data_IF_708023239040
#
_entry.id   IF_708023239040
#
_cell.length_a   1.000
_cell.length_b   1.000
_cell.length_c   1.000
_cell.angle_alpha   90.00
_cell.angle_beta   90.00
_cell.angle_gamma   90.00
#
_symmetry.space_group_name_H-M   'P 1'
#
loop_
_entity.id
_entity.type
_entity.pdbx_description
1 polymer ?
#
# COMPACT_ATOMS: atom_id res chain seq x y z
N UNK A 1 14.41 -0.20 -12.49
CA UNK A 1 15.55 0.11 -11.98
C UNK A 1 16.40 0.95 -12.36
N UNK A 2 17.04 0.99 -13.82
CA UNK A 2 18.06 1.77 -14.00
C UNK A 2 17.69 3.40 -13.90
N UNK A 3 16.46 3.89 -13.82
CA UNK A 3 16.01 5.12 -13.48
C UNK A 3 16.02 5.97 -12.14
N UNK A 4 15.90 5.06 -11.47
CA UNK A 4 15.86 5.20 -10.02
C UNK A 4 17.07 5.01 -9.54
N UNK A 5 18.21 4.70 -9.91
CA UNK A 5 19.62 5.04 -9.73
C UNK A 5 19.61 6.12 -9.44
N UNK A 6 19.08 7.08 -10.36
CA UNK A 6 19.57 8.42 -11.03
C UNK A 6 18.70 9.59 -10.27
N UNK A 7 17.56 9.35 -8.83
CA UNK A 7 16.55 9.44 -8.52
C UNK A 7 17.30 10.59 -6.90
N UNK A 8 17.24 12.09 -7.28
CA UNK A 8 17.25 12.68 -5.68
C UNK A 8 16.57 12.79 -5.14
N UNK A 9 16.26 13.95 -3.82
CA UNK A 9 15.86 13.59 -3.02
C UNK A 9 14.18 14.49 -3.19
N UNK A 10 14.77 15.54 -4.43
CA UNK A 10 13.67 16.23 -4.81
C UNK A 10 12.66 15.73 -5.56
N UNK A 11 13.42 14.45 -6.66
CA UNK A 11 12.44 14.16 -7.28
C UNK A 11 11.39 13.14 -6.26
N UNK A 12 11.99 12.41 -5.49
CA UNK A 12 11.28 11.91 -4.37
C UNK A 12 9.85 12.79 -3.59
N UNK A 13 10.32 13.88 -3.09
CA UNK A 13 9.55 15.06 -2.89
C UNK A 13 8.53 15.84 -3.52
N UNK A 14 8.76 15.48 -5.05
CA UNK A 14 7.54 16.19 -6.04
C UNK A 14 6.61 15.45 -6.79
N UNK A 15 7.65 14.16 -6.40
CA UNK A 15 6.61 12.61 -7.01
C UNK A 15 5.57 12.40 -5.90
N UNK A 16 6.17 12.12 -4.56
CA UNK A 16 5.13 12.02 -3.38
C UNK A 16 3.82 13.32 -3.43
N UNK A 17 4.64 14.43 -3.45
CA UNK A 17 3.35 15.32 -3.68
C UNK A 17 2.64 15.74 -4.60
N UNK A 18 2.73 15.28 -6.00
CA UNK A 18 1.88 15.05 -7.18
C UNK A 18 0.92 13.54 -6.59
N UNK A 19 1.70 12.29 -6.19
CA UNK A 19 0.79 11.40 -5.66
C UNK A 19 -0.44 11.54 -4.51
N UNK A 20 0.02 12.45 -3.66
CA UNK A 20 -0.95 13.13 -2.66
C UNK A 20 -1.84 14.09 -3.03
N UNK A 21 -1.87 14.50 -4.12
CA UNK A 21 -2.75 15.42 -4.62
C UNK A 21 -3.46 14.23 -5.41
N UNK A 22 -3.53 13.31 -5.90
CA UNK A 22 -4.32 12.39 -6.54
C UNK A 22 -5.06 11.68 -5.93
N UNK A 23 -4.63 11.07 -4.56
CA UNK A 23 -4.91 10.06 -4.03
C UNK A 23 -5.82 10.91 -2.67
N UNK A 24 -5.63 11.98 -2.46
CA UNK A 24 -6.62 12.84 -1.62
C UNK A 24 -7.86 13.58 -2.28
N UNK A 25 -7.52 13.93 -3.89
CA UNK A 25 -8.93 13.84 -4.91
C UNK A 25 -9.54 12.88 -5.07
N UNK A 26 -9.06 11.73 -5.03
CA UNK A 26 -9.88 10.35 -5.01
C UNK A 26 -10.24 9.77 -3.15
N UNK A 27 -10.08 10.57 -2.73
CA UNK A 27 -10.14 10.34 -0.83
C UNK A 27 -9.55 9.53 -0.43
N UNK A 28 -8.35 9.43 -0.66
CA UNK A 28 -7.57 8.55 0.17
C UNK A 28 -6.79 9.67 1.26
N UNK A 29 -6.79 8.97 2.37
CA UNK A 29 -6.05 10.06 3.27
C UNK A 29 -5.20 9.23 3.84
N UNK A 30 -4.75 8.02 3.77
CA UNK A 30 -3.47 7.55 4.24
C UNK A 30 -3.18 6.51 3.65
N UNK A 31 -1.91 6.46 3.30
CA UNK A 31 -1.08 5.68 2.20
C UNK A 31 -0.02 5.09 3.20
N UNK A 32 0.23 3.43 2.51
CA UNK A 32 1.92 2.81 3.10
C UNK A 32 3.01 2.71 2.09
N UNK A 33 3.78 3.38 2.72
CA UNK A 33 4.66 3.58 1.02
C UNK A 33 6.20 2.99 1.51
N UNK A 34 6.46 2.41 0.69
CA UNK A 34 7.94 1.75 0.18
C UNK A 34 8.86 2.27 -0.74
N UNK A 35 9.14 3.24 -0.80
CA UNK A 35 9.89 4.04 -1.47
C UNK A 35 11.50 4.01 -0.93
N UNK A 36 11.92 5.08 -1.89
CA UNK A 36 13.63 5.91 -1.24
C UNK A 36 13.53 7.44 -1.15
N UNK A 37 14.27 7.88 -0.34
CA UNK A 37 14.58 9.10 0.16
C UNK A 37 13.09 9.64 1.07
N UNK A 38 13.47 8.74 2.29
CA UNK A 38 12.15 8.87 3.46
C UNK A 38 12.01 9.93 3.99
N UNK A 39 12.92 11.01 3.98
CA UNK A 39 13.02 12.75 4.54
C UNK A 39 11.93 12.75 3.71
N UNK A 40 12.18 12.90 2.21
CA UNK A 40 11.33 13.67 1.65
C UNK A 40 10.12 13.11 1.21
N UNK A 41 9.67 12.42 1.46
CA UNK A 41 8.20 10.85 1.69
C UNK A 41 7.73 12.32 2.69
N UNK A 42 8.35 11.98 3.74
CA UNK A 42 7.56 12.55 5.21
C UNK A 42 7.32 14.04 4.84
N UNK A 43 8.53 14.76 4.55
CA UNK A 43 8.26 16.38 4.19
C UNK A 43 7.05 16.35 3.12
N UNK A 44 6.67 15.68 2.36
CA UNK A 44 5.88 15.87 1.27
C UNK A 44 4.28 15.26 1.56
N UNK A 45 4.48 14.33 2.49
CA UNK A 45 2.79 14.07 3.31
C UNK A 45 2.27 15.00 4.38
N UNK A 46 3.71 15.79 4.83
CA UNK A 46 3.54 16.54 5.71
C UNK A 46 2.45 18.07 5.37
N UNK A 47 3.34 18.36 4.55
CA UNK A 47 2.99 19.42 3.27
C UNK A 47 1.52 19.13 2.75
N UNK A 48 1.65 18.29 2.14
CA UNK A 48 0.30 18.18 1.40
C UNK A 48 -0.99 17.47 3.15
N UNK A 49 -0.82 17.51 3.69
CA UNK A 49 -1.75 17.47 4.59
C UNK A 49 -2.50 15.80 4.94
N UNK A 50 -1.76 15.01 4.18
CA UNK A 50 -1.88 13.68 4.25
C UNK A 50 -1.70 12.76 5.31
N UNK A 51 -1.78 11.53 5.40
CA UNK A 51 -1.09 10.79 6.64
C UNK A 51 -0.34 9.59 6.04
N UNK A 52 0.47 8.80 6.33
CA UNK A 52 1.40 7.98 5.83
C UNK A 52 2.33 7.32 6.94
N UNK A 53 1.95 5.54 6.88
CA UNK A 53 3.07 4.55 7.08
C UNK A 53 4.34 5.15 5.94
N UNK A 54 5.02 5.07 6.62
CA UNK A 54 6.56 5.34 5.53
C UNK A 54 6.84 3.88 6.03
N UNK A 55 7.71 3.08 5.01
CA UNK A 55 8.54 2.18 5.31
C UNK A 55 9.92 1.86 4.32
N UNK A 56 10.70 2.48 5.01
CA UNK A 56 12.21 2.28 3.89
C UNK A 56 12.53 1.35 4.03
N UNK A 57 12.74 0.73 2.33
CA UNK A 57 13.00 -0.65 2.43
C UNK A 57 14.34 -1.09 2.45
N UNK A 58 14.98 -1.96 2.86
CA UNK A 58 16.03 -2.49 2.33
C UNK A 58 16.03 -3.34 1.18
N UNK A 59 16.61 -3.10 -0.22
CA UNK A 59 16.62 -3.36 -1.24
C UNK A 59 18.47 -3.06 -1.59
N UNK A 60 18.93 -4.32 -2.66
CA UNK A 60 20.12 -3.97 -3.04
C UNK A 60 19.61 -4.01 -4.63
N UNK A 61 20.27 -3.06 -5.27
CA UNK A 61 19.97 -2.77 -6.67
C UNK A 61 20.83 -3.35 -7.38
N UNK A 62 20.22 -3.89 -8.58
CA UNK A 62 21.45 -4.73 -9.37
C UNK A 62 22.31 -4.52 -9.59
N UNK A 63 23.64 -4.76 -9.58
CA UNK A 63 24.79 -4.05 -10.19
C UNK A 63 25.47 -2.99 -9.20
N UNK A 64 24.99 -3.01 -7.74
CA UNK A 64 25.53 -2.63 -6.82
C UNK A 64 26.22 -4.22 -5.80
N UNK A 65 27.64 -3.76 -5.57
CA UNK A 65 28.27 -4.65 -4.61
C UNK A 65 28.23 -4.51 -3.04
N UNK A 66 27.24 -5.45 -2.35
CA UNK A 66 26.89 -5.69 -1.17
C UNK A 66 27.86 -6.89 -0.56
N UNK A 67 28.85 -6.53 -0.18
CA UNK A 67 29.54 -7.42 0.87
C UNK A 67 28.87 -7.73 2.21
N UNK A 68 28.94 -9.03 2.71
CA UNK A 68 28.73 -9.04 4.35
C UNK A 68 27.32 -9.06 4.14
N UNK A 69 27.00 -7.88 5.85
CA UNK A 69 25.93 -7.29 6.30
C UNK A 69 25.36 -6.25 5.60
N UNK A 70 25.52 -6.24 4.25
CA UNK A 70 25.29 -4.49 3.56
C UNK A 70 23.50 -4.00 4.43
N UNK A 71 22.91 -4.39 4.74
CA UNK A 71 21.69 -4.25 5.31
C UNK A 71 21.72 -3.49 6.66
N UNK A 72 22.73 -3.89 7.21
CA UNK A 72 23.35 -2.89 8.87
C UNK A 72 22.88 -1.28 8.71
N UNK A 73 23.50 -0.82 7.81
CA UNK A 73 23.66 0.61 7.16
C UNK A 73 21.96 1.33 7.03
N UNK A 74 21.83 0.37 6.35
CA UNK A 74 20.42 0.86 6.01
C UNK A 74 19.33 0.71 7.36
N UNK A 75 19.66 -0.48 8.66
CA UNK A 75 18.65 -0.59 9.14
C UNK A 75 19.03 0.74 10.45
N UNK A 76 20.09 0.95 10.47
CA UNK A 76 20.68 1.90 11.37
C UNK A 76 20.00 3.59 10.69
N UNK A 77 20.58 3.74 9.62
CA UNK A 77 19.73 4.69 8.74
C UNK A 77 18.33 4.78 9.56
N UNK A 78 17.38 4.13 9.01
CA UNK A 78 15.50 3.63 9.05
C UNK A 78 15.66 3.64 10.39
N UNK A 79 16.25 3.35 11.73
CA UNK A 79 16.02 3.39 12.88
C UNK A 79 16.59 5.02 13.56
N UNK A 80 16.98 5.78 12.64
CA UNK A 80 17.48 7.15 12.97
C UNK A 80 16.31 8.05 12.66
N UNK A 81 15.67 8.04 11.45
CA UNK A 81 14.88 8.09 10.49
C UNK A 81 13.37 8.01 11.85
N UNK A 82 12.98 6.91 11.61
CA UNK A 82 12.35 6.64 12.56
C UNK A 82 12.14 7.37 14.52
N UNK A 83 13.37 7.63 14.59
CA UNK A 83 13.44 8.28 16.01
C UNK A 83 13.20 9.50 15.79
N UNK A 84 13.59 10.27 14.62
CA UNK A 84 13.67 11.39 14.73
C UNK A 84 12.16 12.24 13.80
N UNK A 85 11.47 10.89 12.84
CA UNK A 85 10.33 11.30 12.47
C UNK A 85 8.68 10.84 12.61
N UNK A 86 8.71 9.57 13.82
CA UNK A 86 7.69 8.81 13.95
C UNK A 86 6.87 9.68 15.05
N UNK A 87 5.28 9.95 14.33
CA UNK A 87 4.43 10.55 15.26
C UNK A 87 4.28 12.25 14.68
N UNK A 88 4.99 12.52 13.62
CA UNK A 88 5.51 13.64 13.54
C UNK A 88 3.85 14.26 12.86
N UNK A 89 3.96 15.98 12.93
CA UNK A 89 2.43 16.66 12.80
C UNK A 89 1.30 15.45 13.12
N UNK A 90 1.42 14.16 13.77
CA UNK A 90 0.65 13.47 14.50
C UNK A 90 -0.03 12.62 13.04
N UNK A 91 0.47 12.68 11.90
CA UNK A 91 0.55 12.06 10.23
C UNK A 91 1.20 11.33 9.95
N UNK A 92 2.77 10.87 10.27
CA UNK A 92 3.75 10.11 9.71
C UNK A 92 3.88 8.88 11.26
N UNK A 93 3.22 7.74 10.21
CA UNK A 93 4.04 6.50 11.01
C UNK A 93 5.24 5.96 10.36
N UNK A 94 5.96 5.39 10.98
CA UNK A 94 7.48 4.96 10.74
C UNK A 94 7.23 3.30 10.84
N UNK A 95 7.59 2.60 10.07
CA UNK A 95 7.81 1.26 9.71
C UNK A 95 9.14 1.03 9.16
N UNK A 96 9.14 -0.63 9.04
CA UNK A 96 10.51 -1.26 8.45
C UNK A 96 9.83 -1.94 7.05
N UNK A 97 10.51 -2.35 6.13
CA UNK A 97 10.45 -2.79 4.98
C UNK A 97 11.65 -3.57 4.77
N UNK A 98 11.68 -4.83 3.62
CA UNK A 98 12.52 -5.44 3.29
C UNK A 98 11.63 -5.77 2.11
N UNK A 99 12.30 -5.46 0.53
CA UNK A 99 11.62 -5.26 -0.72
C UNK A 99 10.82 -6.77 -0.83
N UNK A 100 11.74 -7.90 -0.96
CA UNK A 100 11.32 -9.07 -1.16
C UNK A 100 12.37 -10.19 -1.03
N UNK A 101 11.61 -10.96 -0.87
CA UNK A 101 13.04 -12.58 -0.63
C UNK A 101 13.64 -13.12 -1.75
N UNK A 102 13.47 -12.37 -3.28
CA UNK A 102 14.26 -12.33 -4.02
C UNK A 102 14.86 -11.24 -4.23
N UNK A 103 15.02 -10.30 -3.45
CA UNK A 103 15.94 -8.79 -3.76
C UNK A 103 17.15 -8.72 -2.38
N UNK A 104 16.54 -9.71 -1.10
CA UNK A 104 16.92 -9.30 -0.03
C UNK A 104 17.29 -10.34 0.33
N UNK A 105 18.64 -11.41 0.77
CA UNK A 105 19.26 -12.33 1.43
C UNK A 105 17.75 -12.28 2.65
N UNK A 106 18.24 -14.10 3.13
CA UNK A 106 17.10 -14.09 4.40
C UNK A 106 17.73 -13.67 5.97
N UNK A 107 18.90 -13.39 6.03
CA UNK A 107 19.88 -12.93 7.26
C UNK A 107 18.95 -11.07 7.10
N UNK A 108 18.99 -10.82 5.96
CA UNK A 108 18.72 -9.72 5.88
C UNK A 108 17.08 -9.10 6.29
N UNK A 109 16.35 -9.96 5.51
CA UNK A 109 14.96 -10.11 6.01
C UNK A 109 14.70 -10.18 7.64
N UNK A 110 15.07 -11.19 8.15
CA UNK A 110 15.57 -11.42 9.69
C UNK A 110 15.74 -10.59 10.34
N UNK A 111 16.76 -9.61 9.60
CA UNK A 111 17.43 -8.36 10.94
C UNK A 111 16.67 -6.98 10.79
N UNK A 112 15.87 -7.13 9.37
CA UNK A 112 14.99 -6.35 9.31
C UNK A 112 14.02 -6.38 10.29
N UNK A 113 12.83 -7.71 10.22
CA UNK A 113 11.53 -8.12 10.98
C UNK A 113 12.02 -7.59 12.12
N UNK A 114 12.98 -8.13 12.91
CA UNK A 114 13.75 -7.99 14.05
C UNK A 114 13.79 -6.77 14.50
N UNK A 115 14.03 -5.92 13.48
CA UNK A 115 14.16 -4.00 13.84
C UNK A 115 12.90 -3.55 14.20
N UNK A 116 11.83 -3.91 13.29
CA UNK A 116 10.43 -3.33 12.92
C UNK A 116 10.09 -4.13 14.57
N UNK A 117 9.79 -5.22 14.69
CA UNK A 117 9.74 -5.58 15.80
C UNK A 117 9.86 -5.06 17.39
N UNK A 118 11.13 -5.09 17.57
CA UNK A 118 11.99 -4.34 18.66
C UNK A 118 11.38 -3.23 18.92
N UNK A 119 10.55 -2.06 17.56
CA UNK A 119 9.87 -1.08 17.48
C UNK A 119 8.63 -1.11 18.24
N UNK A 120 8.20 -2.06 17.93
CA UNK A 120 6.10 -2.46 17.92
C UNK A 120 6.09 -1.75 16.58
N UNK A 121 6.97 -0.98 15.26
CA UNK A 121 6.45 -0.98 14.17
C UNK A 121 6.05 -1.83 13.29
N UNK A 122 5.34 -1.66 12.06
CA UNK A 122 4.95 -2.33 11.04
C UNK A 122 6.47 -2.93 10.32
N UNK A 123 6.12 -4.25 9.45
CA UNK A 123 7.18 -5.00 8.88
C UNK A 123 6.48 -4.85 7.74
N UNK A 124 7.03 -4.27 6.40
CA UNK A 124 6.48 -4.61 4.84
C UNK A 124 6.75 -4.89 4.34
N UNK A 125 6.49 -5.92 3.21
CA UNK A 125 7.08 -6.41 1.92
C UNK A 125 6.53 -7.49 1.04
N UNK A 126 7.09 -7.00 -0.75
CA UNK A 126 6.04 -8.14 -0.92
C UNK A 126 6.56 -9.23 -0.94
N UNK A 127 5.84 -9.97 -1.07
CA UNK A 127 5.28 -11.46 -0.96
C UNK A 127 4.46 -12.60 -1.48
N UNK A 128 5.10 -13.43 -1.78
CA UNK A 128 4.17 -14.48 -3.40
C UNK A 128 3.17 -13.32 -4.51
N UNK A 129 4.34 -12.71 -5.25
CA UNK A 129 3.72 -11.86 -5.89
C UNK A 129 4.10 -12.58 -7.21
N UNK A 130 4.82 -13.66 -7.65
CA UNK A 130 5.00 -14.11 -9.05
C UNK A 130 5.58 -15.51 -8.96
N UNK A 131 4.60 -17.00 -9.86
CA UNK A 131 5.31 -18.00 -9.63
C UNK A 131 6.50 -18.30 -9.73
N UNK A 132 7.47 -17.42 -10.52
CA UNK A 132 8.67 -17.82 -10.91
C UNK A 132 9.40 -17.54 -9.37
N UNK A 133 8.94 -16.45 -8.46
CA UNK A 133 9.76 -16.18 -6.98
C UNK A 133 9.23 -17.26 -6.59
N UNK A 134 8.49 -17.89 -6.19
CA UNK A 134 7.83 -19.04 -5.30
C UNK A 134 8.97 -20.30 -5.67
N UNK A 135 8.99 -20.45 -7.17
CA UNK A 135 9.95 -21.75 -7.64
C UNK A 135 11.18 -21.60 -7.57
N UNK A 136 11.54 -20.37 -7.80
CA UNK A 136 13.43 -20.02 -7.46
C UNK A 136 13.58 -20.29 -5.89
N UNK A 137 13.20 -20.06 -5.05
CA UNK A 137 12.67 -19.69 -3.78
C UNK A 137 12.57 -21.18 -2.63
N UNK A 138 11.90 -22.03 -3.23
CA UNK A 138 11.42 -23.43 -3.12
C UNK A 138 12.90 -24.68 -3.81
N UNK A 139 13.73 -23.81 -4.48
CA UNK A 139 14.55 -24.73 -4.84
C UNK A 139 15.64 -23.91 -4.05
N UNK A 140 16.37 -22.74 -4.45
CA UNK A 140 17.18 -22.56 -2.79
C UNK A 140 16.92 -22.84 -1.26
N UNK A 141 15.37 -22.77 -0.89
CA UNK A 141 15.29 -23.20 0.49
C UNK A 141 14.80 -24.15 0.70
N UNK A 142 14.09 -25.19 -0.47
CA UNK A 142 13.54 -26.11 0.82
C UNK A 142 11.72 -26.12 0.60
N UNK A 143 11.31 -25.10 0.72
CA UNK A 143 10.15 -25.01 1.39
C UNK A 143 9.37 -23.74 0.87
N UNK A 144 8.26 -23.56 0.58
CA UNK A 144 7.80 -21.98 0.23
C UNK A 144 8.02 -20.43 0.84
N UNK A 145 7.91 -19.78 0.34
CA UNK A 145 8.53 -18.13 0.93
C UNK A 145 7.56 -18.43 2.59
N UNK A 146 6.42 -17.98 2.33
CA UNK A 146 6.13 -18.20 3.71
C UNK A 146 6.25 -19.11 4.82
N UNK A 147 6.53 -20.44 4.51
CA UNK A 147 6.93 -21.64 5.06
C UNK A 147 8.49 -21.09 5.57
N UNK A 148 9.03 -20.71 4.71
CA UNK A 148 10.96 -20.62 5.30
C UNK A 148 10.74 -19.53 6.51
N UNK A 149 10.03 -17.88 5.50
CA UNK A 149 9.96 -17.14 6.23
C UNK A 149 9.56 -16.96 7.96
N UNK A 150 8.65 -17.46 8.16
CA UNK A 150 7.69 -18.29 9.11
C UNK A 150 8.60 -19.17 10.31
N UNK A 151 9.39 -19.82 9.76
CA UNK A 151 10.52 -20.86 10.36
C UNK A 151 11.87 -19.90 10.52
N UNK A 152 11.83 -18.62 9.98
CA UNK A 152 12.70 -18.06 10.63
C UNK A 152 12.27 -16.76 11.61
N UNK A 153 11.51 -16.58 11.82
CA UNK A 153 10.55 -15.74 12.65
C UNK A 153 10.67 -14.42 11.80
N UNK A 154 10.28 -14.31 10.61
CA UNK A 154 10.38 -12.64 9.85
C UNK A 154 9.00 -12.19 9.44
N UNK A 155 7.96 -13.38 9.76
CA UNK A 155 6.44 -13.21 10.21
C UNK A 155 5.92 -12.96 11.40
N UNK A 156 6.93 -12.66 12.21
CA UNK A 156 6.53 -12.61 13.76
C UNK A 156 6.43 -11.04 14.18
N UNK A 157 4.78 -10.69 14.74
CA UNK A 157 4.65 -9.36 14.70
C UNK A 157 3.85 -8.85 13.71
N UNK A 158 3.77 -7.33 13.80
CA UNK A 158 3.22 -6.54 12.71
C UNK A 158 3.18 -6.98 11.27
N UNK A 159 2.94 -7.27 10.54
CA UNK A 159 3.53 -7.72 9.50
C UNK A 159 2.48 -7.30 8.22
N UNK A 160 2.85 -6.79 7.17
CA UNK A 160 2.20 -6.60 6.08
C UNK A 160 2.93 -7.21 4.50
N UNK A 161 2.18 -7.82 3.56
CA UNK A 161 2.35 -8.86 2.51
C UNK A 161 1.48 -7.91 1.78
N UNK A 162 2.89 -7.25 0.83
CA UNK A 162 1.90 -6.70 -0.98
C UNK A 162 1.89 -8.38 -1.43
N UNK A 163 0.82 -8.21 -2.05
CA UNK A 163 -0.10 -9.08 -3.27
C UNK A 163 -0.55 -10.11 -2.68
N UNK A 164 0.61 -11.06 -2.76
CA UNK A 164 0.13 -12.50 -1.94
C UNK A 164 -0.85 -12.86 -2.48
N UNK A 165 -0.45 -13.37 -3.81
CA UNK A 165 -1.34 -13.74 -5.31
C UNK A 165 -0.89 -15.33 -5.32
N UNK A 166 0.25 -16.17 -5.07
CA UNK A 166 0.72 -17.75 -5.17
C UNK A 166 0.62 -18.12 -4.18
N UNK A 167 -0.01 -18.38 -2.98
CA UNK A 167 -0.41 -19.28 -1.85
C UNK A 167 -1.33 -19.84 -2.00
N UNK A 168 -0.18 -21.74 -1.44
CA UNK A 168 -1.01 -22.88 -1.14
C UNK A 168 -1.83 -22.63 0.36
N UNK A 169 -3.08 -23.79 0.24
CA UNK A 169 -3.72 -23.72 1.15
C UNK A 169 -2.91 -23.70 2.88
N UNK A 170 -1.62 -24.01 2.64
CA UNK A 170 -1.10 -24.32 4.39
C UNK A 170 -0.12 -22.96 4.22
N UNK A 171 0.10 -22.22 3.08
CA UNK A 171 0.82 -20.84 3.55
C UNK A 171 -0.44 -19.84 3.52
N UNK A 172 -1.62 -19.83 3.59
CA UNK A 172 -2.61 -19.48 3.98
C UNK A 172 -2.89 -19.86 5.57
N UNK A 173 -2.61 -20.75 6.46
CA UNK A 173 -2.90 -21.31 7.30
C UNK A 173 -1.52 -20.70 8.32
N UNK A 174 -0.54 -20.40 7.77
CA UNK A 174 0.54 -19.57 8.05
C UNK A 174 0.09 -18.10 8.33
N UNK A 175 0.05 -17.59 7.21
CA UNK A 175 -0.71 -16.14 7.30
C UNK A 175 -1.89 -16.25 8.46
N UNK A 176 -2.77 -16.97 8.60
CA UNK A 176 -3.97 -16.52 9.98
C UNK A 176 -2.80 -17.32 11.23
N UNK A 177 -1.57 -17.93 11.41
CA UNK A 177 -1.22 -18.16 12.53
C UNK A 177 -0.12 -17.36 13.12
N UNK A 178 0.12 -16.98 12.01
CA UNK A 178 1.10 -15.43 12.08
C UNK A 178 0.62 -14.18 12.44
N UNK A 179 -0.93 -13.97 11.84
CA UNK A 179 -1.77 -12.97 11.60
C UNK A 179 -0.85 -11.65 10.67
N UNK A 180 -0.15 -12.56 9.79
CA UNK A 180 -0.26 -11.86 8.53
C UNK A 180 -1.62 -10.80 7.44
N UNK A 181 -1.06 -9.77 7.58
CA UNK A 181 -2.02 -8.79 6.86
C UNK A 181 -1.51 -8.64 5.34
N UNK A 182 -2.48 -8.37 4.78
CA UNK A 182 -2.06 -8.13 3.37
C UNK A 182 -2.82 -7.55 2.68
N UNK A 183 -1.84 -6.16 1.72
CA UNK A 183 -2.13 -5.04 0.77
C UNK A 183 -2.64 -5.95 -0.69
N UNK A 184 -3.74 -6.07 -1.00
CA UNK A 184 -4.18 -6.47 -2.20
C UNK A 184 -3.95 -5.36 -3.26
N UNK A 185 -3.45 -5.69 -4.21
CA UNK A 185 -3.15 -4.83 -5.52
C UNK A 185 -3.61 -5.38 -6.98
N UNK A 186 -4.69 -5.00 -7.07
CA UNK A 186 -5.11 -6.16 -7.97
C UNK A 186 -5.32 -5.54 -9.48
N UNK A 187 -5.26 -3.92 -9.59
CA UNK A 187 -4.79 -3.86 -11.04
C UNK A 187 -2.98 -3.59 -11.07
N UNK A 188 -2.44 -3.73 -10.43
CA UNK A 188 -0.62 -3.75 -10.38
C UNK A 188 -0.73 -5.56 -10.74
N UNK A 189 -1.09 -6.34 -10.35
CA UNK A 189 -1.35 -7.76 -10.27
C UNK A 189 -1.61 -8.37 -12.06
N UNK A 190 -2.95 -7.36 -12.26
CA UNK A 190 -3.43 -7.85 -13.69
C UNK A 190 -2.76 -7.38 -14.69
N UNK A 191 -1.82 -5.59 -14.58
CA UNK A 191 -1.06 -4.94 -15.35
C UNK A 191 -0.07 -5.97 -15.94
N UNK A 192 0.96 -6.27 -14.77
CA UNK A 192 1.66 -7.31 -14.79
C UNK A 192 1.63 -8.67 -14.99
N UNK A 193 0.41 -8.72 -14.81
CA UNK A 193 0.42 -10.50 -15.29
C UNK A 193 0.63 -11.01 -14.45
N UNK A 194 1.51 -11.09 -13.36
CA UNK A 194 1.49 -11.40 -11.83
C UNK A 194 0.66 -13.00 -11.49
N UNK A 195 -1.38 -12.99 -11.54
CA UNK A 195 -1.84 -13.66 -11.71
C UNK A 195 -3.21 -12.56 -10.48
N UNK A 196 -3.83 -13.82 -10.06
CA UNK A 196 -4.69 -13.60 -9.26
C UNK A 196 -4.66 -14.41 -7.75
N UNK A 197 -4.89 -13.14 -7.17
CA UNK A 197 -5.01 -13.54 -5.28
C UNK A 197 -6.20 -14.37 -4.99
N UNK A 198 -5.83 -14.75 -3.86
CA UNK A 198 -6.77 -15.87 -2.84
C UNK A 198 -7.85 -14.96 -2.08
N UNK A 199 -8.39 -13.47 -2.71
CA UNK A 199 -8.92 -12.88 -1.89
C UNK A 199 -9.45 -13.35 -1.12
N UNK A 200 -10.60 -14.28 -1.64
CA UNK A 200 -12.04 -14.75 -1.06
C UNK A 200 -11.71 -15.35 0.10
N UNK A 201 -10.89 -16.51 -0.03
CA UNK A 201 -9.54 -17.30 0.81
C UNK A 201 -9.21 -16.56 2.49
N UNK A 202 -8.65 -15.68 1.48
CA UNK A 202 -7.69 -15.07 3.02
C UNK A 202 -8.89 -13.94 3.77
N UNK A 203 -9.69 -13.36 3.12
CA UNK A 203 -11.17 -12.60 3.84
C UNK A 203 -11.71 -13.62 4.79
N UNK A 204 -12.22 -15.09 4.13
CA UNK A 204 -12.62 -15.94 4.65
C UNK A 204 -12.31 -17.18 6.12
N UNK A 205 -10.81 -16.68 5.79
CA UNK A 205 -10.24 -17.27 6.95
C UNK A 205 -9.75 -16.43 7.74
N UNK A 206 -10.29 -15.06 7.34
CA UNK A 206 -10.12 -14.03 8.72
C UNK A 206 -8.80 -13.03 8.77
N UNK A 207 -8.14 -13.61 7.38
CA UNK A 207 -6.93 -12.57 6.81
C UNK A 207 -7.30 -10.88 7.02
N UNK A 208 -6.87 -10.25 7.71
CA UNK A 208 -6.68 -9.10 7.84
C UNK A 208 -6.10 -8.53 6.11
N UNK A 209 -6.88 -8.08 5.17
CA UNK A 209 -7.11 -7.48 3.76
C UNK A 209 -7.32 -5.93 3.23
N UNK A 210 -6.63 -4.97 3.12
CA UNK A 210 -6.48 -3.66 2.85
C UNK A 210 -6.20 -4.01 1.08
N UNK A 211 -6.77 -2.82 0.46
CA UNK A 211 -6.53 -2.42 -0.92
C UNK A 211 -5.29 -1.76 -0.89
N UNK A 212 -4.52 -1.50 -2.04
CA UNK A 212 -3.75 -0.73 -2.70
C UNK A 212 -3.12 -0.55 -3.79
N UNK A 213 -3.13 0.49 -4.43
CA UNK A 213 -2.41 0.42 -5.39
C UNK A 213 -1.46 0.16 -6.73
N UNK A 214 -0.32 -0.40 -5.71
CA UNK A 214 1.12 -0.15 -5.71
C UNK A 214 1.48 1.44 -6.05
N UNK A 215 2.61 1.36 -6.85
CA UNK A 215 3.18 2.60 -7.14
C UNK A 215 2.83 2.84 -8.88
N UNK A 216 2.95 4.27 -9.24
CA UNK A 216 2.17 4.54 -10.79
C UNK A 216 3.29 3.61 -11.72
N UNK A 217 4.07 3.17 -11.52
CA UNK A 217 4.94 2.17 -12.62
C UNK A 217 4.63 1.01 -12.96
N UNK A 218 3.68 0.45 -12.07
CA UNK A 218 2.88 -0.96 -11.90
C UNK A 218 1.74 -0.73 -12.08
N UNK A 219 1.24 0.13 -11.56
CA UNK A 219 -0.43 1.10 -12.26
C UNK A 219 -1.18 1.59 -12.84
N UNK A 220 -0.29 2.99 -13.10
CA UNK A 220 -0.35 4.41 -14.03
C UNK A 220 -1.26 4.98 -13.26
N UNK A 221 -2.21 5.20 -12.15
CA UNK A 221 -3.05 6.08 -11.60
C UNK A 221 -2.96 5.68 -9.71
N UNK A 222 -3.57 5.79 -9.01
CA UNK A 222 -3.48 5.59 -7.50
C UNK A 222 -5.26 5.83 -7.59
N UNK A 223 -5.99 5.13 -8.10
CA UNK A 223 -7.51 5.14 -7.91
C UNK A 223 -7.77 3.89 -6.96
N UNK A 224 -8.12 3.94 -5.86
CA UNK A 224 -8.69 2.99 -4.84
C UNK A 224 -10.03 2.54 -4.89
N UNK A 225 -10.96 3.12 -6.01
CA UNK A 225 -12.43 3.18 -6.35
C UNK A 225 -12.12 1.63 -7.41
N UNK A 226 -11.07 2.16 -8.30
CA UNK A 226 -11.26 0.83 -9.32
C UNK A 226 -10.56 -0.42 -9.07
N UNK A 227 -9.43 -0.21 -7.77
CA UNK A 227 -9.05 -0.98 -6.96
C UNK A 227 -10.14 -1.78 -6.19
N UNK A 228 -11.03 -1.26 -5.86
CA UNK A 228 -12.20 -2.36 -4.96
C UNK A 228 -13.22 -2.81 -5.92
N UNK A 229 -13.26 -2.56 -7.01
CA UNK A 229 -13.79 -2.92 -8.32
C UNK A 229 -13.29 -4.36 -8.68
N UNK A 230 -12.26 -3.88 -9.06
CA UNK A 230 -11.41 -5.00 -10.05
C UNK A 230 -11.48 -5.91 -8.87
N UNK A 231 -10.83 -5.87 -7.68
CA UNK A 231 -10.71 -6.82 -6.66
C UNK A 231 -12.44 -8.14 -6.58
N UNK A 232 -12.79 -6.95 -6.65
CA UNK A 232 -14.66 -7.99 -6.36
C UNK A 232 -14.41 -8.49 -7.99
N UNK A 233 -14.77 -7.84 -8.65
CA UNK A 233 -14.72 -9.04 -10.35
C UNK A 233 -13.76 -10.05 -10.15
N UNK A 234 -12.18 -9.92 -9.73
CA UNK A 234 -11.31 -10.35 -10.02
C UNK A 234 -11.40 -12.05 -8.96
N UNK A 235 -11.97 -11.62 -8.05
CA UNK A 235 -12.58 -12.91 -7.08
C UNK A 235 -13.66 -13.48 -7.23
N UNK A 236 -14.21 -13.17 -8.01
CA UNK A 236 -15.79 -13.50 -8.45
C UNK A 236 -15.10 -14.57 -9.81
N UNK A 237 -14.35 -13.90 -10.41
CA UNK A 237 -13.40 -15.27 -11.81
C UNK A 237 -12.98 -15.72 -11.45
N UNK A 238 -11.88 -15.43 -10.36
CA UNK A 238 -11.32 -16.74 -9.64
C UNK A 238 -12.04 -18.21 -9.23
N UNK A 239 -12.80 -17.70 -8.30
CA UNK A 239 -13.69 -19.10 -7.72
C UNK A 239 -14.98 -19.26 -8.27
N UNK A 240 -15.45 -18.40 -9.79
CA UNK A 240 -16.59 -18.68 -11.18
C UNK A 240 -17.86 -18.74 -9.65
N UNK A 241 -17.62 -17.88 -8.83
CA UNK A 241 -19.20 -17.36 -8.10
C UNK A 241 -19.05 -15.99 -8.11
N UNK A 242 -20.10 -15.79 -8.47
CA UNK A 242 -20.99 -14.28 -8.42
C UNK A 242 -21.40 -13.50 -6.80
N UNK A 243 -21.09 -14.37 -5.66
CA UNK A 243 -21.81 -14.00 -4.76
C UNK A 243 -20.22 -13.64 -3.43
N UNK A 244 -19.27 -14.03 -4.09
CA UNK A 244 -18.00 -13.89 -3.32
C UNK A 244 -17.71 -12.54 -3.27
N UNK A 245 -16.92 -11.69 -2.61
CA UNK A 245 -16.70 -10.67 -2.20
C UNK A 245 -17.35 -9.49 -2.66
N UNK A 246 -18.91 -9.35 -2.43
CA UNK A 246 -20.44 -8.64 -2.43
C UNK A 246 -19.98 -7.29 -2.06
N UNK A 247 -20.11 -6.15 -2.35
CA UNK A 247 -20.36 -4.75 -2.77
C UNK A 247 -19.51 -4.29 -1.32
N UNK A 248 -20.66 -4.48 -0.04
CA UNK A 248 -20.14 -4.24 1.41
C UNK A 248 -18.60 -4.70 1.88
N UNK A 249 -18.52 -5.79 1.33
CA UNK A 249 -16.88 -6.23 2.18
C UNK A 249 -15.92 -5.90 0.94
N UNK A 250 -16.08 -5.58 -0.27
CA UNK A 250 -15.30 -4.77 -1.08
C UNK A 250 -14.99 -3.25 -0.48
N UNK A 251 -16.16 -2.98 -0.31
CA UNK A 251 -16.11 -1.24 0.71
C UNK A 251 -15.42 -1.80 1.52
N UNK A 252 -15.48 -2.46 2.13
CA UNK A 252 -14.79 -3.21 3.97
C UNK A 252 -13.10 -2.69 3.51
N UNK A 253 -12.62 -3.20 2.19
CA UNK A 253 -11.28 -3.70 2.36
C UNK A 253 -10.75 -2.28 1.66
N UNK A 254 -10.89 -1.20 1.41
CA UNK A 254 -10.97 0.14 1.03
C UNK A 254 -10.83 1.31 2.16
N UNK A 255 -11.43 0.42 3.31
CA UNK A 255 -12.03 1.37 4.38
C UNK A 255 -11.80 0.78 5.36
N UNK A 256 -12.18 0.00 6.37
CA UNK A 256 -12.13 -0.24 8.03
C UNK A 256 -10.46 -1.45 7.46
N UNK A 257 -11.31 -2.19 6.67
CA UNK A 257 -10.45 -3.58 6.28
C UNK A 257 -8.60 -2.93 6.43
N UNK A 258 -8.57 -2.03 5.23
CA UNK A 258 -7.32 -1.52 5.28
C UNK A 258 -6.57 -0.65 6.36
N UNK A 259 -7.68 -0.17 7.37
CA UNK A 259 -6.84 0.50 8.44
C UNK A 259 -6.95 -1.06 9.30
N UNK A 260 -7.41 -1.68 9.25
CA UNK A 260 -7.14 -2.94 10.18
C UNK A 260 -5.53 -3.82 9.81
N UNK A 261 -5.53 -3.87 8.75
CA UNK A 261 -4.61 -4.76 7.86
C UNK A 261 -3.37 -3.68 8.26
N UNK A 262 -3.45 -2.67 7.89
CA UNK A 262 -2.03 -1.50 8.55
C UNK A 262 -2.00 -1.55 10.06
N UNK A 263 -2.97 -2.01 11.02
CA UNK A 263 -2.92 -2.05 12.50
C UNK A 263 -3.52 -0.57 13.10
N UNK A 264 -3.67 -0.22 12.60
CA UNK A 264 -4.86 1.05 12.45
C UNK A 264 -6.19 0.89 12.71
N UNK A 265 -7.02 0.45 13.28
CA UNK A 265 -8.25 0.34 13.69
C UNK A 265 -8.73 1.22 13.38
N UNK A 266 -8.49 2.59 14.54
CA UNK A 266 -8.58 4.27 14.17
C UNK A 266 -8.73 4.80 12.92
N UNK A 267 -8.55 4.07 11.87
CA UNK A 267 -8.51 4.72 10.46
C UNK A 267 -9.73 4.18 9.78
N UNK A 268 -10.32 4.51 8.45
CA UNK A 268 -11.29 4.08 7.89
C UNK A 268 -12.68 3.75 8.27
N UNK A 269 -12.94 4.10 9.15
CA UNK A 269 -14.15 4.55 10.31
C UNK A 269 -14.98 5.46 10.80
N UNK A 270 -16.20 5.94 10.79
CA UNK A 270 -16.39 7.31 11.34
C UNK A 270 -17.10 6.70 12.48
N UNK A 271 -16.59 6.81 12.95
CA UNK A 271 -16.79 6.40 15.08
C UNK A 271 -16.27 7.56 16.38
N UNK A 272 -16.46 7.59 17.48
CA UNK A 272 -16.41 8.00 18.62
C UNK A 272 -14.57 7.87 18.89
N UNK A 273 -13.70 8.67 18.76
CA UNK A 273 -12.58 8.14 19.24
C UNK A 273 -11.59 7.66 17.81
N UNK A 274 -12.09 7.68 16.68
CA UNK A 274 -11.73 7.08 15.76
C UNK A 274 -10.97 8.80 15.30
N UNK A 275 -9.93 8.38 14.66
CA UNK A 275 -9.64 9.62 13.02
C UNK A 275 -10.62 10.11 12.48
N UNK A 276 -10.68 11.75 12.18
CA UNK A 276 -11.17 12.36 11.38
C UNK A 276 -11.05 12.56 10.30
N UNK A 277 -10.67 11.38 9.55
CA UNK A 277 -10.54 11.15 8.14
C UNK A 277 -11.55 10.77 7.71
N UNK A 278 -12.16 11.64 6.49
CA UNK A 278 -13.03 11.71 5.71
C UNK A 278 -13.40 12.14 4.28
N UNK A 279 -14.01 11.49 4.06
CA UNK A 279 -14.54 12.09 2.59
C UNK A 279 -16.45 12.59 2.35
N UNK A 280 -16.34 13.16 1.10
CA UNK A 280 -17.44 13.92 0.49
C UNK A 280 -17.88 13.21 -0.37
N UNK A 281 -19.17 12.49 -1.00
CA UNK A 281 -19.22 11.80 -2.49
C UNK A 281 -20.51 12.22 -2.91
N UNK A 282 -20.77 13.47 -3.78
CA UNK A 282 -21.78 13.73 -4.34
C UNK A 282 -22.47 12.53 -4.94
N UNK A 283 -23.74 12.64 -4.62
CA UNK A 283 -24.66 11.78 -5.04
C UNK A 283 -25.66 12.36 -6.49
N UNK A 284 -25.50 13.24 -6.99
CA UNK A 284 -26.40 14.28 -7.67
C UNK A 284 -25.09 13.76 -9.04
N UNK A 285 -25.40 12.37 -9.42
CA UNK A 285 -24.96 11.42 -10.86
C UNK A 285 -25.78 10.31 -11.09
N UNK A 286 -26.04 10.32 -12.42
CA UNK A 286 -26.25 9.08 -13.16
C UNK A 286 -26.20 8.03 -11.98
N UNK A 287 -24.90 7.31 -12.00
CA UNK A 287 -24.46 6.71 -11.08
C UNK A 287 -25.21 6.06 -9.97
N UNK A 288 -25.91 6.71 -9.71
CA UNK A 288 -26.80 7.00 -8.22
C UNK A 288 -27.94 6.53 -8.45
N UNK A 289 -28.70 6.47 -9.61
CA UNK A 289 -30.11 6.12 -10.31
C UNK A 289 -30.52 4.37 -10.76
N UNK A 290 -31.68 3.96 -10.20
CA UNK A 290 -32.46 4.67 -8.89
C UNK A 290 -31.86 4.05 -7.59
N UNK A 291 -31.45 5.38 -6.47
CA UNK A 291 -31.45 5.23 -5.38
C UNK A 291 -32.66 5.04 -3.99
N UNK A 292 -32.82 3.71 -3.89
CA UNK A 292 -33.97 3.27 -3.07
C UNK A 292 -33.99 3.33 -1.57
N UNK A 293 -33.03 3.15 -1.38
CA UNK A 293 -32.04 2.07 -0.17
C UNK A 293 -31.41 2.42 0.23
N UNK A 294 -30.69 2.20 2.09
CA UNK A 294 -28.76 2.33 1.89
C UNK A 294 -28.52 1.23 1.66
N UNK A 295 -28.91 0.24 0.83
CA UNK A 295 -28.39 -1.03 0.42
C UNK A 295 -27.53 -0.71 -0.65
N UNK A 296 -28.73 -0.27 -1.54
CA UNK A 296 -28.28 0.07 -2.93
C UNK A 296 -26.87 1.04 -3.21
N UNK A 297 -27.22 2.10 -1.80
CA UNK A 297 -26.30 3.27 -1.78
C UNK A 297 -24.75 2.40 -2.27
N UNK A 298 -24.51 1.33 -0.84
CA UNK A 298 -23.06 0.45 -1.20
C UNK A 298 -23.06 -0.02 -2.38
N UNK A 299 -24.22 -0.45 -2.65
CA UNK A 299 -24.19 -0.93 -4.69
C UNK A 299 -23.53 -0.31 -5.71
N UNK A 300 -24.12 0.79 -5.47
CA UNK A 300 -23.81 2.16 -6.30
C UNK A 300 -22.41 2.34 -5.94
N UNK A 301 -22.05 3.18 -4.75
CA UNK A 301 -20.47 2.93 -4.70
C UNK A 301 -19.63 2.29 -5.45
N UNK A 302 -19.23 0.82 -5.33
CA UNK A 302 -18.95 0.30 -5.72
C UNK A 302 -18.68 -0.22 -7.13
N UNK A 303 -19.73 -0.56 -7.92
CA UNK A 303 -20.08 -0.89 -9.46
C UNK A 303 -20.41 0.37 -10.09
N UNK A 304 -20.82 1.60 -9.76
CA UNK A 304 -21.18 2.38 -10.69
C UNK A 304 -20.63 3.95 -10.20
N UNK A 305 -20.38 4.10 -8.88
CA UNK A 305 -19.53 5.27 -8.92
C UNK A 305 -18.47 5.18 -8.89
N UNK A 306 -17.81 6.42 -9.10
CA UNK A 306 -15.92 6.82 -8.89
C UNK A 306 -15.49 7.96 -8.26
N UNK A 307 -14.07 7.57 -8.94
CA UNK A 307 -13.33 8.73 -7.34
C UNK A 307 -13.38 10.32 -7.95
N UNK A 308 -14.25 10.16 -9.21
CA UNK A 308 -14.39 11.89 -9.32
C UNK A 308 -15.89 12.16 -9.07
N UNK A 309 -16.48 11.86 -8.24
CA UNK A 309 -17.49 12.28 -7.38
C UNK A 309 -17.66 12.39 -6.14
N UNK A 310 -16.03 11.92 -5.63
CA UNK A 310 -15.37 12.78 -4.10
C UNK A 310 -15.22 14.81 -4.49
N UNK A 311 -16.17 14.90 -3.20
CA UNK A 311 -16.03 16.41 -3.36
C UNK A 311 -15.54 17.58 -1.74
N UNK A 312 -15.21 17.04 -1.42
CA UNK A 312 -14.65 17.32 -0.17
C UNK A 312 -13.42 16.72 0.47
N UNK A 313 -12.70 16.36 1.06
CA UNK A 313 -11.85 15.79 2.13
C UNK A 313 -11.33 15.76 2.98
N UNK A 314 -10.92 15.56 4.39
CA UNK A 314 -10.42 15.65 5.72
C UNK A 314 -9.94 14.54 6.21
N UNK A 315 -8.53 15.18 6.78
CA UNK A 315 -7.43 14.04 7.31
C UNK A 315 -7.31 14.81 8.91
N UNK A 316 -7.62 13.88 9.80
CA UNK A 316 -7.54 14.50 10.89
C UNK A 316 -8.33 15.76 11.26
N UNK A 317 -9.69 16.24 10.69
CA UNK A 317 -10.54 16.80 10.77
C UNK A 317 -10.03 18.17 10.22
N UNK A 318 -8.94 18.19 9.86
CA UNK A 318 -8.72 19.37 8.47
C UNK A 318 -8.93 19.46 7.15
N UNK A 319 -9.31 20.33 6.31
CA UNK A 319 -10.14 19.89 4.99
C UNK A 319 -8.70 19.95 4.52
N UNK A 320 -8.64 19.33 3.23
CA UNK A 320 -7.50 18.91 2.56
C UNK A 320 -7.82 19.50 1.00
N UNK A 321 -9.00 19.07 0.83
CA UNK A 321 -9.91 19.40 -0.44
C UNK A 321 -11.26 19.87 -0.16
N UNK A 322 -11.70 21.19 -0.90
CA UNK A 322 -13.39 21.18 -0.50
C UNK A 322 -13.25 21.77 -2.45
N UNK A 323 -14.83 21.54 -2.41
CA UNK A 323 -15.20 21.54 -3.28
C UNK A 323 -14.63 21.38 -4.65
N UNK A 324 -13.52 20.13 -4.42
CA UNK A 324 -13.05 19.68 -5.41
C UNK A 324 -12.07 20.17 -5.84
N UNK A 325 -11.30 21.16 -5.07
CA UNK A 325 -10.07 21.88 -5.12
C UNK A 325 -9.05 21.75 -3.67
N UNK A 326 -8.17 21.55 -3.87
CA UNK A 326 -6.73 21.28 -3.38
C UNK A 326 -6.23 22.50 -2.55
N UNK A 327 -6.26 22.36 -1.15
CA UNK A 327 -6.26 23.47 -0.19
C UNK A 327 -4.69 23.36 0.17
N UNK A 328 -4.09 22.63 0.22
CA UNK A 328 -2.58 22.15 1.23
C UNK A 328 -1.51 21.53 -0.37
N UNK A 329 -2.23 21.24 -1.97
CA UNK A 329 -2.03 21.38 -3.06
C UNK A 329 -1.78 22.42 -3.83
N UNK A 330 -0.49 23.02 -4.54
CA UNK A 330 -0.15 23.54 -5.58
C UNK A 330 -0.29 22.50 -7.10
N UNK A 331 -1.21 21.86 -7.29
CA UNK A 331 -1.57 20.55 -8.05
C UNK A 331 -0.56 20.71 -9.66
N UNK A 332 -0.86 22.21 -10.22
CA UNK A 332 -0.27 22.57 -11.26
C UNK A 332 1.41 22.44 -11.67
N UNK A 333 2.18 23.76 -9.66
CA UNK A 333 2.86 23.56 -9.77
C UNK A 333 3.67 21.68 -9.52
N UNK A 334 3.26 20.92 -8.98
CA UNK A 334 3.66 19.53 -8.68
C UNK A 334 3.53 18.70 -9.99
N UNK A 335 2.94 19.06 -10.99
CA UNK A 335 2.58 18.06 -12.39
C UNK A 335 4.03 19.16 -12.84
N UNK A 336 4.32 20.13 -13.21
CA UNK A 336 5.14 21.00 -13.96
C UNK A 336 6.56 20.21 -13.30
N UNK A 337 6.70 20.37 -12.12
CA UNK A 337 7.64 19.78 -11.35
C UNK A 337 8.27 18.77 -12.09
N UNK A 338 7.26 17.81 -11.80
CA UNK A 338 7.59 16.01 -11.75
C UNK A 338 7.40 15.84 -13.38
N UNK A 339 6.84 16.75 -14.39
CA UNK A 339 7.51 16.63 -15.71
C UNK A 339 8.78 16.82 -16.18
N UNK A 340 8.96 18.20 -15.84
CA UNK A 340 10.58 18.43 -15.45
C UNK A 340 11.39 17.45 -15.06
N UNK A 341 11.53 16.88 -13.88
CA UNK A 341 12.22 15.84 -13.33
C UNK A 341 12.37 14.47 -13.93
N UNK A 342 11.07 14.25 -14.50
CA UNK A 342 11.09 12.85 -15.66
C UNK A 342 11.73 13.09 -16.69
N UNK A 343 11.71 14.19 -17.51
CA UNK A 343 12.60 14.63 -19.03
C UNK A 343 13.74 14.29 -18.17
N UNK A 344 14.15 14.64 -17.37
CA UNK A 344 16.22 14.79 -16.84
C UNK A 344 16.24 13.16 -16.76
N UNK A 345 15.36 12.44 -15.83
CA UNK A 345 15.39 11.27 -15.51
C UNK A 345 15.56 10.02 -17.15
N UNK A 346 14.42 10.48 -17.99
CA UNK A 346 14.87 10.09 -18.83
C UNK A 346 16.26 10.14 -20.46
N UNK A 347 16.47 11.17 -20.12
CA UNK A 347 17.92 11.66 -20.33
C UNK A 347 19.32 11.25 -19.86
N UNK A 348 18.99 10.62 -18.60
CA UNK A 348 20.03 10.10 -18.02
C UNK A 348 19.96 8.91 -17.96
N UNK A 349 19.41 8.04 -18.39
CA UNK A 349 18.48 6.26 -18.51
C UNK A 349 19.30 5.91 -20.15
#
# INVERSE_FOLDING_TARGET
WPREAHLEAEDVYWGMTLAAAELLGFGVTTTCEMYFHEDSMADAVVAAGSRAIITPGVLQLPGTAGGGAWWDACLERFADFHTRRHGEAGRIEIGFAAHAAYTVPLPGLVATAATARERGALFHLHLAETAAEGDAFVAEHGGSVPEVLASAGVLDGRVLAAHSIWLSPDDLDIYVAHDVAVAHCPQSNAKLASGIAPVADLVGRGVRVGLGTDGPASNNDLDLWEEMRLAAMLARLRESDAGVLPAAAALDLATRGAGRALGRPDLGVLAPGAKADMMAVSLDDPAFVPLLDDAMLIEHLVWSASSRLVTDVWVGGEPVVAARQHLTVDVERARDEVGRRAARLVATA
#
